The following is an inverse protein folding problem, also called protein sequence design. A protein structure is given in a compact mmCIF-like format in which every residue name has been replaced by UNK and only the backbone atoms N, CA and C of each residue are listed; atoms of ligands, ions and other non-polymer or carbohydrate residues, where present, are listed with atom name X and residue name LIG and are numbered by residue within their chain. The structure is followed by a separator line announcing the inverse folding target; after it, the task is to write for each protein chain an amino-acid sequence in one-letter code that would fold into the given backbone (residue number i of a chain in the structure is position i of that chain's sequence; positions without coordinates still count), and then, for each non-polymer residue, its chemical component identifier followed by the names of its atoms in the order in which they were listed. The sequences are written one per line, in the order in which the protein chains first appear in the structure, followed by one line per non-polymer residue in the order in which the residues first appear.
data_IF_300892244452
#
_entry.id   IF_300892244452
#
_cell.length_a   1.000
_cell.length_b   1.000
_cell.length_c   1.000
_cell.angle_alpha   90.00
_cell.angle_beta   90.00
_cell.angle_gamma   90.00
#
_symmetry.space_group_name_H-M   'P 1'
#
loop_
_entity.id
_entity.type
_entity.pdbx_description
1 polymer ?
#
# COMPACT_ATOMS: atom_id res chain seq x y z
N UNK A 1 2.78 -15.35 -12.78
CA UNK A 1 1.79 -15.67 -11.97
C UNK A 1 1.10 -14.18 -13.08
N UNK A 2 0.14 -14.05 -13.34
CA UNK A 2 -0.82 -13.41 -14.04
C UNK A 2 -0.95 -12.25 -13.31
N UNK A 3 -0.11 -11.20 -14.06
CA UNK A 3 -0.10 -9.71 -14.08
C UNK A 3 1.12 -9.02 -13.07
N UNK A 4 1.84 -9.61 -13.35
CA UNK A 4 3.54 -9.38 -12.51
C UNK A 4 3.89 -9.34 -14.20
N UNK A 5 4.60 -8.39 -14.53
CA UNK A 5 5.72 -8.36 -15.60
C UNK A 5 7.04 -8.76 -15.16
N UNK A 6 7.40 -9.78 -16.69
CA UNK A 6 8.73 -10.12 -15.59
C UNK A 6 10.29 -8.99 -15.73
N UNK A 7 9.69 -7.96 -16.92
CA UNK A 7 10.73 -7.11 -17.50
C UNK A 7 10.48 -5.75 -16.86
N UNK A 8 9.72 -5.71 -15.80
CA UNK A 8 9.30 -3.96 -15.60
C UNK A 8 9.39 -2.95 -17.08
N UNK A 9 8.29 -3.22 -17.36
CA UNK A 9 7.92 -2.00 -18.69
C UNK A 9 8.08 -1.10 -18.39
N UNK A 10 9.36 -0.17 -19.15
CA UNK A 10 9.09 1.50 -18.94
C UNK A 10 7.49 1.95 -19.52
N UNK A 11 7.13 3.24 -19.01
CA UNK A 11 6.82 3.89 -19.11
C UNK A 11 4.83 3.00 -19.19
N UNK A 12 5.21 2.48 -17.89
CA UNK A 12 3.93 1.39 -17.28
C UNK A 12 3.60 2.29 -15.55
N UNK A 13 2.63 2.58 -15.20
CA UNK A 13 2.33 2.74 -13.58
C UNK A 13 2.34 1.11 -13.12
N UNK A 14 2.94 0.92 -11.77
CA UNK A 14 2.85 0.21 -11.23
C UNK A 14 2.51 0.58 -9.25
N UNK A 15 1.72 -0.06 -8.76
CA UNK A 15 1.08 -0.18 -7.84
C UNK A 15 2.40 -1.06 -6.82
N UNK A 16 3.34 -0.39 -5.94
CA UNK A 16 3.70 -1.19 -5.38
C UNK A 16 3.61 -0.94 -3.84
N UNK A 17 3.71 -2.10 -2.90
CA UNK A 17 3.57 -2.19 -1.54
C UNK A 17 4.15 -2.40 -0.78
N UNK A 18 4.93 -2.44 1.01
CA UNK A 18 5.23 -3.12 1.60
C UNK A 18 4.47 -3.63 3.17
N UNK A 19 4.72 -4.20 3.57
CA UNK A 19 3.87 -4.40 4.74
C UNK A 19 5.06 -5.25 5.88
N UNK A 20 4.63 -4.71 6.91
CA UNK A 20 5.75 -4.59 8.25
C UNK A 20 5.12 -4.79 9.65
N UNK A 21 4.63 -6.29 10.13
CA UNK A 21 4.23 -6.67 11.16
C UNK A 21 4.58 -7.21 12.79
N UNK A 22 6.08 -6.22 12.65
CA UNK A 22 7.19 -6.77 13.67
C UNK A 22 8.07 -7.93 13.92
N UNK A 23 7.30 -9.41 12.68
CA UNK A 23 8.24 -10.46 12.36
C UNK A 23 7.95 -10.45 11.54
N UNK A 24 7.60 -10.30 9.71
CA UNK A 24 7.46 -10.85 8.79
C UNK A 24 6.87 -9.87 7.99
N UNK A 25 8.09 -9.43 6.92
CA UNK A 25 8.47 -8.43 5.97
C UNK A 25 7.55 -9.18 4.59
N UNK A 26 6.13 -8.35 3.73
CA UNK A 26 5.66 -8.66 2.93
C UNK A 26 5.83 -7.56 1.72
N UNK A 27 6.50 -8.31 0.22
CA UNK A 27 6.26 -7.00 -0.90
C UNK A 27 5.19 -7.71 -2.08
N UNK A 28 4.65 -6.48 -2.33
CA UNK A 28 3.84 -6.51 -3.34
C UNK A 28 3.29 -5.91 -4.59
N UNK A 29 3.60 -6.08 -5.44
CA UNK A 29 3.42 -5.61 -7.13
C UNK A 29 1.86 -5.72 -7.58
N UNK A 30 1.34 -4.52 -8.26
CA UNK A 30 0.06 -4.45 -8.85
C UNK A 30 -1.18 -5.21 -7.72
N UNK A 31 -0.93 -5.37 -6.37
CA UNK A 31 -2.04 -6.30 -5.60
C UNK A 31 -1.59 -7.09 -5.24
N UNK A 32 -0.43 -8.25 -5.49
CA UNK A 32 -0.39 -9.81 -5.63
C UNK A 32 0.95 -9.79 -5.06
N UNK A 33 1.13 -10.62 -4.12
CA UNK A 33 2.48 -10.71 -2.96
C UNK A 33 3.99 -11.31 -4.09
N UNK A 34 4.64 -10.64 -4.15
CA UNK A 34 5.97 -11.16 -4.59
C UNK A 34 6.90 -11.69 -3.64
N UNK A 35 6.92 -11.36 -2.54
CA UNK A 35 7.99 -12.03 -1.84
C UNK A 35 7.62 -12.06 -0.63
N UNK A 36 7.93 -12.33 0.54
CA UNK A 36 8.40 -12.10 1.99
C UNK A 36 9.56 -13.05 2.43
N UNK A 37 9.61 -12.11 4.04
CA UNK A 37 10.76 -12.58 4.47
C UNK A 37 10.52 -12.47 6.33
N UNK A 38 11.01 -13.39 6.83
CA UNK A 38 11.24 -13.14 8.24
C UNK A 38 12.34 -12.23 8.65
N UNK A 39 11.93 -10.98 9.12
CA UNK A 39 12.68 -9.85 9.57
C UNK A 39 12.01 -9.30 11.10
N UNK A 40 12.63 -9.98 11.80
CA UNK A 40 12.33 -9.72 13.64
C UNK A 40 13.30 -8.57 13.61
N UNK A 41 12.05 -7.34 13.13
CA UNK A 41 12.23 -6.15 13.76
C UNK A 41 11.52 -5.25 15.14
N UNK A 42 10.90 -6.05 15.84
CA UNK A 42 10.43 -5.78 17.24
C UNK A 42 11.01 -5.10 17.77
N UNK A 43 10.81 -3.66 18.72
CA UNK A 43 11.72 -3.21 19.36
C UNK A 43 12.91 -2.17 18.57
N UNK A 44 12.58 -2.18 17.16
CA UNK A 44 13.20 -1.53 15.95
C UNK A 44 13.45 0.36 16.26
N UNK A 45 14.32 1.17 16.89
CA UNK A 45 13.76 2.53 16.76
C UNK A 45 13.98 2.82 15.76
N UNK A 46 13.39 4.12 15.56
CA UNK A 46 13.10 5.33 14.46
C UNK A 46 14.54 5.63 14.21
N UNK A 47 14.97 5.73 13.43
CA UNK A 47 16.43 6.39 12.67
C UNK A 47 15.96 8.21 12.76
N UNK A 48 17.04 8.81 12.31
CA UNK A 48 17.06 10.19 12.83
C UNK A 48 17.41 10.71 11.04
N UNK A 49 16.80 9.88 10.03
CA UNK A 49 17.15 10.39 9.07
C UNK A 49 15.86 10.73 8.29
N UNK A 50 15.73 11.93 7.63
CA UNK A 50 14.28 12.46 6.94
C UNK A 50 13.61 11.38 5.55
N UNK A 51 12.25 11.19 5.75
CA UNK A 51 11.29 10.11 5.13
C UNK A 51 11.84 11.55 3.66
N UNK A 52 12.61 10.08 2.61
CA UNK A 52 12.69 11.01 1.28
C UNK A 52 12.41 9.92 0.59
N UNK A 53 11.40 10.89 -0.78
CA UNK A 53 10.22 10.05 -2.04
C UNK A 53 11.19 9.53 -2.66
N UNK A 54 11.57 8.88 -3.61
CA UNK A 54 12.21 8.58 -5.14
C UNK A 54 13.50 8.76 -5.08
N UNK A 55 13.93 8.72 -4.18
CA UNK A 55 15.87 8.76 -3.98
C UNK A 55 16.33 8.28 -2.14
N UNK A 56 17.46 7.62 -2.28
CA UNK A 56 17.98 7.51 -0.85
C UNK A 56 17.87 8.83 -0.04
N UNK A 57 18.00 8.83 1.30
CA UNK A 57 18.58 9.86 2.34
C UNK A 57 20.30 10.22 2.06
N UNK A 58 20.63 11.08 1.80
CA UNK A 58 21.59 11.96 0.74
C UNK A 58 21.75 11.85 -0.44
N UNK A 59 20.79 11.46 -0.82
CA UNK A 59 20.89 11.60 -2.78
C UNK A 59 21.52 10.77 -3.49
N UNK A 60 21.93 9.59 -3.01
CA UNK A 60 21.83 8.05 -3.59
C UNK A 60 20.56 7.77 -4.80
N UNK A 61 20.98 6.95 -5.09
CA UNK A 61 19.92 6.15 -6.72
C UNK A 61 18.88 7.28 -6.34
N UNK A 62 18.90 8.47 -7.60
CA UNK A 62 17.37 8.97 -7.69
C UNK A 62 16.22 8.16 -8.66
N UNK A 63 15.32 7.98 -8.84
CA UNK A 63 14.28 7.24 -9.41
C UNK A 63 14.03 8.18 -10.31
N UNK A 64 14.41 7.22 -11.80
CA UNK A 64 13.92 7.49 -12.85
C UNK A 64 12.44 7.30 -13.26
N UNK A 65 11.71 8.26 -12.79
CA UNK A 65 9.98 8.21 -13.39
C UNK A 65 9.25 9.38 -12.71
N UNK A 66 8.03 9.00 -12.26
CA UNK A 66 6.87 9.40 -11.48
C UNK A 66 6.61 8.56 -10.54
N UNK A 67 6.02 9.34 -9.54
CA UNK A 67 5.69 8.59 -8.43
C UNK A 67 4.24 9.27 -8.00
N UNK A 68 2.90 8.92 -7.12
CA UNK A 68 1.50 9.41 -7.51
C UNK A 68 0.72 8.42 -6.27
N UNK A 69 0.38 9.15 -5.38
CA UNK A 69 -0.74 8.19 -4.94
C UNK A 69 -0.08 7.77 -3.15
N UNK A 70 1.16 8.75 -2.43
CA UNK A 70 1.78 7.79 -1.70
C UNK A 70 0.95 8.21 -0.37
N UNK A 71 0.76 6.64 0.33
CA UNK A 71 0.65 6.62 1.78
C UNK A 71 1.11 5.67 2.63
N UNK A 72 1.53 6.10 4.44
CA UNK A 72 1.63 5.38 4.86
C UNK A 72 0.89 5.17 6.49
N UNK A 73 0.83 3.74 6.86
CA UNK A 73 -0.31 2.84 7.37
C UNK A 73 0.11 2.75 8.67
N UNK A 74 -0.35 3.68 10.24
CA UNK A 74 0.48 2.61 11.11
C UNK A 74 0.10 1.21 11.68
N UNK A 75 -0.61 0.60 10.35
CA UNK A 75 -1.44 -0.40 10.94
C UNK A 75 -0.94 -1.41 9.68
N UNK A 76 -0.69 -2.99 10.20
CA UNK A 76 -0.24 -3.73 8.90
C UNK A 76 -1.82 -4.04 7.86
N UNK A 77 -1.80 -3.67 6.61
CA UNK A 77 -2.49 -3.81 5.71
C UNK A 77 -2.71 -5.44 5.13
N UNK A 78 -3.82 -5.95 5.18
CA UNK A 78 -3.86 -7.61 5.14
C UNK A 78 -3.58 -7.09 2.88
N UNK A 79 -3.88 -8.84 2.57
CA UNK A 79 -3.37 -9.07 0.91
C UNK A 79 -4.74 -8.16 0.12
N UNK A 80 -6.22 -8.40 0.68
CA UNK A 80 -7.09 -7.56 0.41
C UNK A 80 -7.23 -6.24 0.39
N UNK A 81 -6.64 -5.96 1.35
CA UNK A 81 -6.03 -4.31 1.60
C UNK A 81 -5.39 -3.82 0.72
N UNK A 82 -4.62 -4.42 0.22
CA UNK A 82 -3.37 -4.27 -0.77
C UNK A 82 -3.78 -4.28 -1.94
N UNK A 83 -4.46 -5.17 -2.64
CA UNK A 83 -5.44 -5.83 -4.05
C UNK A 83 -6.33 -4.13 -3.95
N UNK A 84 -7.32 -3.70 -2.77
CA UNK A 84 -8.32 -2.97 -2.91
C UNK A 84 -7.14 -1.18 -3.12
N UNK A 85 -6.32 -0.98 -2.92
CA UNK A 85 -5.69 0.24 -3.07
C UNK A 85 -5.31 -0.27 -4.63
N UNK A 86 -4.46 -1.18 -4.59
CA UNK A 86 -3.93 -1.51 -6.21
C UNK A 86 -4.94 -0.99 -7.30
N UNK A 87 -6.09 -1.52 -7.19
CA UNK A 87 -7.01 -1.49 -7.84
C UNK A 87 -8.10 -0.27 -8.20
N UNK A 88 -8.26 -0.48 -7.25
CA UNK A 88 -9.17 1.92 -6.80
C UNK A 88 -8.12 2.84 -6.04
N UNK A 89 -7.35 2.64 -6.35
CA UNK A 89 -6.44 3.86 -5.53
C UNK A 89 -6.82 3.88 -4.42
N UNK A 90 -5.92 5.05 -3.88
CA UNK A 90 -6.01 5.17 -2.55
C UNK A 90 -7.60 5.93 -2.28
N UNK A 91 -7.67 6.99 -3.61
CA UNK A 91 -9.37 7.90 -2.76
C UNK A 91 -10.18 6.92 -2.57
N UNK A 92 -10.31 5.71 -3.89
CA UNK A 92 -11.82 4.81 -3.17
C UNK A 92 -11.36 4.07 -2.21
N UNK A 93 -10.29 3.30 -1.67
CA UNK A 93 -9.62 2.45 -0.65
C UNK A 93 -10.19 3.80 1.28
N UNK A 94 -10.75 4.54 1.07
CA UNK A 94 -10.66 5.18 1.96
C UNK A 94 -12.28 6.19 1.78
N UNK A 95 -12.87 5.74 0.70
CA UNK A 95 -14.20 5.94 0.82
C UNK A 95 -15.05 4.90 1.68
N UNK A 96 -15.39 5.52 2.47
CA UNK A 96 -16.53 4.76 3.18
C UNK A 96 -17.84 4.69 2.45
N UNK A 97 -17.86 3.03 2.19
CA UNK A 97 -18.74 2.85 1.39
C UNK A 97 -20.30 3.39 1.81
N UNK A 98 -20.87 3.94 0.57
CA UNK A 98 -22.37 4.48 1.50
C UNK A 98 -23.22 3.78 2.13
N UNK A 99 -22.83 1.96 1.73
CA UNK A 99 -23.72 1.20 3.00
C UNK A 99 -23.42 1.24 4.16
N UNK A 100 -22.32 1.56 4.55
CA UNK A 100 -21.82 1.81 5.69
C UNK A 100 -21.67 3.18 6.47
N UNK A 101 -22.15 4.10 5.37
CA UNK A 101 -22.68 5.38 6.30
C UNK A 101 -24.27 5.23 7.35
N UNK A 102 -24.11 5.67 8.64
CA UNK A 102 -24.95 5.85 9.39
C UNK A 102 -26.38 5.93 8.81
N UNK A 103 -26.23 7.36 8.10
CA UNK A 103 -27.51 7.67 7.17
C UNK A 103 -28.35 6.22 6.40
N UNK A 104 -27.14 5.62 5.51
CA UNK A 104 -28.20 4.68 5.02
C UNK A 104 -28.92 3.66 5.56
N UNK A 105 -27.89 3.26 6.86
CA UNK A 105 -28.45 2.05 7.75
C UNK A 105 -29.67 2.43 8.31
N UNK A 106 -29.56 3.82 8.51
CA UNK A 106 -31.03 4.44 9.22
C UNK A 106 -31.89 4.50 8.26
N UNK A 107 -31.43 4.64 7.24
CA UNK A 107 -32.62 4.71 6.16
C UNK A 107 -33.14 3.35 5.90
N UNK A 108 -32.73 2.13 5.82
CA UNK A 108 -32.77 0.97 5.39
C UNK A 108 -34.00 0.45 6.87
N UNK A 109 -33.36 0.72 8.12
CA UNK A 109 -34.31 0.56 9.49
C UNK A 109 -35.52 1.03 9.32
N UNK A 110 -35.91 2.35 8.63
CA UNK A 110 -36.93 2.92 8.91
C UNK A 110 -37.92 2.99 8.42
N UNK A 111 -37.31 1.97 6.68
CA UNK A 111 -38.27 1.54 5.55
C UNK A 111 -38.34 -0.23 5.84
N UNK A 112 -38.33 -0.61 6.71
CA UNK A 112 -38.95 -2.18 7.74
C UNK A 112 -40.17 -1.76 8.17
#
# INVERSE_FOLDING_TARGET
VAGLDPDWKKNKWYHVAWTLDGKDEVAYVNGIKIGDHVKNNKGTEPGNHPLEFGRRVEGGLPLTGAIDEIAIFSVVLDENDIKTVATNGLKRAFAVSPKSKLVTTWSAIKNK
#
